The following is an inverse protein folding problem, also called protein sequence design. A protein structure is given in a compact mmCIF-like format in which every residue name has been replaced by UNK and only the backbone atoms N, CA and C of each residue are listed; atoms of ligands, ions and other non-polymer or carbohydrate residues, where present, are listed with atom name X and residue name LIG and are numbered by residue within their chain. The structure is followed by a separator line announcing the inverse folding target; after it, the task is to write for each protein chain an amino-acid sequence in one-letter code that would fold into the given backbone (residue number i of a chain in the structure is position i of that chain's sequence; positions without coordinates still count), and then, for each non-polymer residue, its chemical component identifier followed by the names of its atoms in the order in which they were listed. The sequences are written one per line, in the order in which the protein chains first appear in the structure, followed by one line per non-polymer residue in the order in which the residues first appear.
data_IF_372211377674
#
_entry.id   IF_372211377674
#
_cell.length_a   1.000
_cell.length_b   1.000
_cell.length_c   1.000
_cell.angle_alpha   90.00
_cell.angle_beta   90.00
_cell.angle_gamma   90.00
#
_symmetry.space_group_name_H-M   'P 1'
#
loop_
_entity.id
_entity.type
_entity.pdbx_description
1 polymer ?
#
# COMPACT_ATOMS: atom_id res chain seq x y z
N UNK A 1 8.85 -3.23 20.69
CA UNK A 1 7.23 -2.78 20.87
C UNK A 1 6.36 -3.22 19.81
N UNK A 2 7.01 -2.40 18.08
CA UNK A 2 5.53 -2.45 17.24
C UNK A 2 5.86 -3.72 17.07
N UNK A 3 6.87 -4.81 16.79
CA UNK A 3 7.22 -6.29 16.85
C UNK A 3 6.19 -6.99 17.36
N UNK A 4 6.55 -6.59 18.99
CA UNK A 4 5.40 -7.21 20.00
C UNK A 4 4.27 -6.90 20.65
N UNK A 5 3.36 -6.09 19.38
CA UNK A 5 2.15 -5.55 18.65
C UNK A 5 1.66 -6.75 17.88
N UNK A 6 2.64 -6.46 16.93
CA UNK A 6 2.01 -7.26 15.70
C UNK A 6 1.47 -9.23 15.64
N UNK A 7 2.73 -9.21 17.13
CA UNK A 7 2.86 -10.86 17.21
C UNK A 7 1.82 -10.62 18.08
N UNK A 8 1.15 -10.21 19.02
CA UNK A 8 -0.25 -10.45 19.80
C UNK A 8 -1.62 -9.52 18.79
N UNK A 9 -1.19 -9.47 17.43
CA UNK A 9 -2.57 -9.37 16.42
C UNK A 9 -2.87 -7.37 16.79
N UNK A 10 -2.20 -7.14 17.67
CA UNK A 10 -2.64 -5.60 18.33
C UNK A 10 -2.08 -4.46 16.74
N UNK A 11 -2.71 -3.40 16.39
CA UNK A 11 -2.46 -3.07 15.62
C UNK A 11 -1.62 -1.64 16.31
N UNK A 12 -0.75 -1.27 15.90
CA UNK A 12 0.08 -0.31 16.20
C UNK A 12 -0.28 1.16 15.38
N UNK A 13 -0.49 2.01 16.00
CA UNK A 13 -1.12 3.16 15.41
C UNK A 13 0.26 4.39 15.99
N UNK A 14 1.29 4.61 14.61
CA UNK A 14 2.16 5.62 14.77
C UNK A 14 2.12 6.54 14.87
N UNK A 15 2.05 7.86 15.15
CA UNK A 15 1.79 8.95 15.33
C UNK A 15 2.84 10.14 15.80
N UNK A 16 3.38 10.60 14.82
CA UNK A 16 4.57 11.68 14.81
C UNK A 16 5.98 11.24 14.66
N UNK A 17 6.75 12.17 14.52
CA UNK A 17 8.25 11.89 13.56
C UNK A 17 8.46 12.44 12.27
N UNK A 18 9.22 12.05 12.05
CA UNK A 18 9.56 11.87 10.60
C UNK A 18 9.28 10.65 9.74
N UNK A 19 9.16 10.76 8.70
CA UNK A 19 8.53 9.48 8.09
C UNK A 19 9.51 8.21 7.87
N UNK A 20 11.11 8.15 8.22
CA UNK A 20 12.21 7.22 8.49
C UNK A 20 11.48 6.00 9.71
N UNK A 21 10.67 6.62 10.45
CA UNK A 21 10.03 5.34 11.53
C UNK A 21 9.17 4.42 10.33
N UNK A 22 9.00 4.86 9.07
CA UNK A 22 8.56 3.53 8.45
C UNK A 22 9.69 2.80 8.76
N UNK A 23 10.98 2.44 8.56
CA UNK A 23 12.02 1.73 8.53
C UNK A 23 11.68 1.20 9.61
N UNK A 24 11.68 1.87 10.64
CA UNK A 24 11.32 1.02 12.10
C UNK A 24 10.04 0.28 12.28
N UNK A 25 9.07 0.36 11.47
CA UNK A 25 8.07 -0.47 11.60
C UNK A 25 8.05 -1.02 10.78
N UNK A 26 9.01 -1.44 9.16
CA UNK A 26 9.30 -2.63 8.64
C UNK A 26 10.30 -3.43 9.34
N UNK A 27 11.32 -2.84 9.89
CA UNK A 27 12.31 -3.92 10.39
C UNK A 27 11.41 -4.49 11.83
N UNK A 28 9.96 -3.95 12.14
CA UNK A 28 9.39 -4.74 13.22
C UNK A 28 8.80 -6.39 12.44
N UNK A 29 8.94 -6.49 11.18
CA UNK A 29 8.63 -7.30 10.68
C UNK A 29 9.73 -8.80 10.20
N UNK A 30 10.60 -8.60 10.55
CA UNK A 30 12.06 -9.46 10.21
C UNK A 30 12.16 -10.86 11.28
N UNK A 31 11.59 -11.08 12.25
CA UNK A 31 11.42 -11.90 12.66
C UNK A 31 10.02 -12.51 12.64
N UNK A 32 8.80 -12.25 11.83
CA UNK A 32 8.01 -12.90 11.17
C UNK A 32 8.05 -13.61 9.80
N UNK A 33 7.54 -14.67 9.76
CA UNK A 33 7.47 -15.51 8.97
C UNK A 33 6.33 -14.68 7.85
N UNK A 34 6.61 -14.10 6.96
CA UNK A 34 5.58 -13.41 6.19
C UNK A 34 6.85 -11.84 5.57
N UNK A 35 6.22 -11.91 4.21
CA UNK A 35 6.72 -11.18 3.32
C UNK A 35 6.05 -9.61 3.40
N UNK A 36 6.74 -8.30 3.75
CA UNK A 36 5.96 -7.08 4.06
C UNK A 36 5.57 -6.66 2.21
N UNK A 37 3.97 -6.31 2.16
CA UNK A 37 3.70 -5.35 1.69
C UNK A 37 3.52 -3.80 2.14
N UNK A 38 4.67 -2.95 1.78
CA UNK A 38 4.17 -1.45 2.07
C UNK A 38 3.59 -0.52 1.20
N UNK A 39 2.48 0.39 2.10
CA UNK A 39 1.88 0.87 1.25
C UNK A 39 2.10 2.55 1.78
N UNK A 40 2.68 3.26 1.09
CA UNK A 40 3.33 4.70 1.69
C UNK A 40 2.02 5.47 0.64
N UNK A 41 1.31 6.94 1.08
CA UNK A 41 0.88 7.86 0.84
C UNK A 41 1.62 8.85 0.65
N UNK A 42 1.99 9.49 -0.15
CA UNK A 42 3.23 10.75 -0.21
C UNK A 42 3.95 10.82 -1.34
N UNK A 43 4.32 11.93 -1.67
CA UNK A 43 4.06 12.79 -2.95
C UNK A 43 5.45 12.55 -3.84
N UNK A 44 6.61 11.83 -2.62
CA UNK A 44 7.61 11.19 -2.80
C UNK A 44 7.65 9.90 -2.64
N UNK A 45 8.99 9.52 -3.34
CA UNK A 45 9.47 7.75 -3.25
C UNK A 45 10.09 7.64 -2.15
N UNK A 46 11.44 8.74 -1.86
CA UNK A 46 12.30 8.70 -0.66
C UNK A 46 13.48 7.65 -0.74
N UNK A 47 13.85 7.86 -2.17
CA UNK A 47 14.89 7.25 -2.52
C UNK A 47 16.35 8.53 -1.74
N UNK A 48 17.23 7.79 -2.05
CA UNK A 48 19.08 7.92 -0.78
C UNK A 48 18.98 9.00 -2.69
N UNK A 49 19.20 10.09 -1.93
CA UNK A 49 20.11 11.24 -2.85
C UNK A 49 21.38 11.28 -2.47
N UNK A 50 22.49 11.74 -2.81
CA UNK A 50 23.47 12.38 -2.08
C UNK A 50 23.12 13.77 -1.19
N UNK A 51 23.69 13.53 0.19
CA UNK A 51 22.86 14.07 1.36
C UNK A 51 21.40 14.28 1.20
N UNK A 52 20.60 13.64 1.27
CA UNK A 52 19.37 13.50 1.67
C UNK A 52 19.23 13.42 2.85
N UNK A 53 18.05 13.82 3.61
CA UNK A 53 17.75 13.58 5.03
C UNK A 53 17.11 12.08 5.01
N UNK A 54 17.37 11.64 6.68
CA UNK A 54 16.85 10.07 6.94
C UNK A 54 15.37 9.26 6.56
N UNK A 55 14.55 11.02 6.94
CA UNK A 55 13.08 11.60 6.63
C UNK A 55 12.91 10.53 4.95
N UNK A 56 13.76 11.44 3.77
CA UNK A 56 13.83 10.95 2.16
C UNK A 56 14.79 10.24 1.88
N UNK A 57 14.52 9.19 2.67
CA UNK A 57 15.82 7.99 2.18
C UNK A 57 15.33 6.84 2.60
N UNK A 58 14.41 6.61 3.72
CA UNK A 58 14.04 5.47 4.09
C UNK A 58 13.55 4.20 3.48
N UNK A 59 13.06 4.33 2.24
CA UNK A 59 12.57 3.27 1.15
C UNK A 59 14.53 2.48 0.89
N UNK A 60 15.21 3.20 0.45
CA UNK A 60 16.46 3.29 0.25
C UNK A 60 17.33 1.90 1.17
N UNK A 61 16.82 2.22 2.23
CA UNK A 61 17.44 1.18 3.32
C UNK A 61 16.46 -0.05 3.40
N UNK A 62 15.17 0.35 3.51
CA UNK A 62 14.53 -0.85 3.47
C UNK A 62 14.86 -1.76 2.26
N UNK A 63 15.63 -1.19 0.86
CA UNK A 63 15.60 -2.26 0.13
C UNK A 63 17.02 -2.90 -0.13
N UNK A 64 17.95 -2.35 0.48
CA UNK A 64 19.36 -2.22 0.54
C UNK A 64 19.65 -3.34 1.68
N UNK A 65 18.91 -2.79 2.77
CA UNK A 65 19.54 -4.21 4.26
C UNK A 65 18.97 -4.97 4.28
N UNK A 66 19.85 -5.84 4.67
CA UNK A 66 19.73 -7.26 4.65
C UNK A 66 19.01 -7.60 6.53
N UNK A 67 17.93 -8.90 6.62
CA UNK A 67 16.81 -9.25 5.43
C UNK A 67 15.78 -8.60 5.12
N UNK A 68 15.85 -8.80 3.84
CA UNK A 68 14.44 -8.02 2.45
C UNK A 68 13.65 -9.00 2.74
N UNK A 69 12.68 -8.22 3.43
CA UNK A 69 11.08 -8.84 3.50
C UNK A 69 10.13 -8.33 3.03
N UNK A 70 10.65 -7.13 1.98
CA UNK A 70 9.62 -6.35 1.12
C UNK A 70 9.57 -7.19 0.06
N UNK A 71 8.29 -7.34 -0.02
CA UNK A 71 7.45 -7.94 -1.10
C UNK A 71 6.91 -6.82 -2.12
N UNK A 72 6.43 -6.16 -1.72
CA UNK A 72 5.61 -4.84 -2.61
C UNK A 72 5.81 -4.39 -2.06
N UNK A 73 6.33 -2.68 -2.65
CA UNK A 73 5.94 -1.12 -2.19
C UNK A 73 4.82 -0.84 -3.22
N UNK A 74 4.58 0.01 -2.84
CA UNK A 74 3.09 1.01 -3.39
C UNK A 74 2.60 2.57 -3.35
N UNK A 75 3.32 3.34 -3.85
CA UNK A 75 3.28 4.82 -3.65
C UNK A 75 1.70 5.49 -4.25
N UNK A 76 1.13 5.76 -3.50
CA UNK A 76 -0.02 6.98 -3.78
C UNK A 76 0.06 7.76 -3.84
N UNK A 77 -0.24 8.94 -4.90
CA UNK A 77 0.06 10.74 -4.60
C UNK A 77 1.00 11.16 -4.88
N UNK A 78 2.35 10.20 -5.54
CA UNK A 78 3.42 10.70 -6.00
C UNK A 78 3.23 12.10 -6.98
N UNK A 79 4.33 12.49 -6.99
CA UNK A 79 4.34 14.04 -8.19
C UNK A 79 5.40 14.02 -8.76
N UNK A 80 5.59 14.04 -10.15
CA UNK A 80 6.74 14.17 -11.27
C UNK A 80 7.87 15.01 -10.68
N UNK A 81 7.52 16.11 -10.57
CA UNK A 81 8.67 17.37 -10.37
C UNK A 81 9.19 16.83 -9.14
N UNK A 82 8.38 16.29 -7.42
CA UNK A 82 9.65 16.26 -6.80
C UNK A 82 10.15 14.96 -6.62
N UNK A 83 10.28 13.76 -7.82
CA UNK A 83 10.94 12.47 -8.45
C UNK A 83 11.65 13.09 -9.36
N UNK A 84 12.91 12.49 -9.46
CA UNK A 84 14.21 11.93 -10.85
C UNK A 84 13.22 10.99 -11.41
N UNK A 85 13.72 11.14 -12.71
CA UNK A 85 13.19 10.25 -13.51
C UNK A 85 14.03 8.82 -13.65
N UNK A 86 15.40 8.61 -12.84
CA UNK A 86 15.89 7.66 -12.20
C UNK A 86 15.04 6.89 -10.92
N UNK A 87 14.46 7.82 -10.06
CA UNK A 87 13.72 7.66 -9.20
C UNK A 87 12.41 6.67 -9.71
N UNK A 88 11.90 6.83 -10.92
CA UNK A 88 10.61 6.31 -11.34
C UNK A 88 11.25 5.17 -12.25
N UNK A 89 11.95 5.24 -13.11
CA UNK A 89 12.50 3.91 -13.48
C UNK A 89 13.14 2.91 -13.01
N UNK A 90 13.29 3.37 -11.47
CA UNK A 90 13.89 2.31 -10.31
C UNK A 90 12.40 1.55 -10.04
N UNK A 91 11.36 2.50 -9.43
CA UNK A 91 10.23 1.81 -9.19
C UNK A 91 9.86 0.93 -10.21
N UNK A 92 9.95 0.73 -11.46
CA UNK A 92 9.23 0.17 -12.41
C UNK A 92 10.06 -0.64 -12.67
N UNK A 93 11.33 -0.85 -12.83
CA UNK A 93 12.33 -1.93 -13.08
C UNK A 93 11.75 -2.81 -11.72
N UNK A 94 11.83 -2.18 -10.76
CA UNK A 94 11.31 -3.57 -9.48
C UNK A 94 10.04 -3.82 -9.47
N UNK A 95 9.26 -3.52 -10.10
CA UNK A 95 7.87 -3.99 -10.83
C UNK A 95 7.12 -3.43 -9.67
N UNK A 96 7.69 -2.29 -8.56
CA UNK A 96 6.44 -1.69 -7.38
C UNK A 96 5.41 -0.73 -8.47
N UNK A 97 4.36 -0.62 -7.28
CA UNK A 97 3.35 0.34 -7.92
C UNK A 97 3.61 1.43 -7.53
N UNK A 98 3.42 2.84 -8.20
CA UNK A 98 3.33 4.31 -8.23
C UNK A 98 2.22 4.28 -9.03
N UNK A 99 1.53 5.47 -8.08
CA UNK A 99 -0.21 6.31 -8.52
C UNK A 99 -0.04 7.28 -8.22
N UNK A 100 -0.18 8.21 -9.20
CA UNK A 100 0.33 9.72 -9.60
C UNK A 100 -1.42 9.90 -8.47
N UNK A 101 -0.88 11.26 -7.83
CA UNK A 101 -1.89 12.14 -7.36
C UNK A 101 -3.40 12.36 -8.31
N UNK A 102 -3.08 12.88 -9.75
CA UNK A 102 -3.84 12.73 -10.19
C UNK A 102 -4.86 11.84 -10.67
N UNK A 103 -4.30 10.58 -10.73
CA UNK A 103 -5.07 9.26 -10.85
C UNK A 103 -5.73 8.86 -9.78
N UNK A 104 -5.09 9.07 -8.89
CA UNK A 104 -6.21 8.35 -7.40
C UNK A 104 -6.79 9.51 -6.45
N UNK A 105 -6.72 11.00 -7.02
CA UNK A 105 -7.75 11.73 -6.80
C UNK A 105 -8.80 12.11 -7.77
N UNK A 106 -8.60 11.77 -8.73
CA UNK A 106 -9.84 11.59 -9.92
C UNK A 106 -10.94 10.36 -9.70
N UNK A 107 -9.94 9.39 -9.20
CA UNK A 107 -10.63 7.98 -8.95
C UNK A 107 -9.99 7.51 -7.23
N UNK A 108 -10.86 7.92 -6.46
CA UNK A 108 -10.27 6.96 -5.21
C UNK A 108 -10.06 5.93 -4.59
N UNK A 109 -11.23 5.36 -5.78
CA UNK A 109 -12.01 3.93 -5.46
C UNK A 109 -10.31 2.53 -6.21
N UNK A 110 -9.23 3.19 -6.76
CA UNK A 110 -8.12 2.56 -7.32
C UNK A 110 -7.23 2.69 -6.09
N UNK A 111 -7.25 3.00 -5.10
CA UNK A 111 -6.50 2.96 -4.15
C UNK A 111 -7.22 1.34 -2.71
N UNK A 112 -8.68 0.96 -3.12
CA UNK A 112 -9.03 0.34 -2.15
C UNK A 112 -7.97 -1.38 -2.23
N UNK A 113 -8.12 -1.62 -3.52
CA UNK A 113 -7.13 -3.45 -3.87
C UNK A 113 -5.82 -2.80 -3.24
N UNK A 114 -5.23 -1.60 -3.46
CA UNK A 114 -3.53 -1.71 -3.20
C UNK A 114 -3.90 -1.63 -0.96
N UNK A 115 -4.88 -0.81 -1.00
CA UNK A 115 -4.62 -0.86 0.84
C UNK A 115 -4.73 -2.04 1.21
N UNK A 116 -6.11 -3.19 0.53
CA UNK A 116 -6.23 -4.48 0.84
C UNK A 116 -5.29 -5.47 1.00
N UNK A 117 -4.29 -5.22 -0.14
CA UNK A 117 -2.96 -6.52 -0.04
C UNK A 117 -1.85 -5.69 1.16
N UNK A 118 -1.99 -4.32 1.52
CA UNK A 118 -0.94 -3.51 2.57
C UNK A 118 -0.85 -4.25 3.89
N UNK A 119 0.34 -4.60 4.38
CA UNK A 119 0.79 -4.79 5.70
C UNK A 119 1.01 -4.05 6.55
N UNK A 120 1.75 -2.91 5.55
CA UNK A 120 2.42 -1.58 6.35
C UNK A 120 1.72 -0.34 5.90
N UNK A 121 1.06 0.22 6.24
CA UNK A 121 0.30 1.75 5.49
C UNK A 121 1.42 2.92 6.95
N UNK A 122 2.12 3.55 5.73
CA UNK A 122 2.29 5.07 6.29
C UNK A 122 1.89 5.94 5.44
N UNK A 123 1.83 7.01 5.80
CA UNK A 123 1.04 8.25 5.34
C UNK A 123 1.96 9.70 5.89
N UNK A 124 2.29 10.51 4.67
CA UNK A 124 3.58 11.62 5.35
C UNK A 124 2.27 12.54 5.01
N UNK A 125 1.90 13.14 6.05
CA UNK A 125 1.21 14.85 5.77
C UNK A 125 1.25 15.26 4.47
N UNK A 126 2.83 15.84 4.18
CA UNK A 126 3.19 16.75 2.75
C UNK A 126 2.61 16.69 1.66
N UNK A 127 1.79 14.85 1.38
CA UNK A 127 0.98 14.37 0.59
C UNK A 127 -0.19 15.59 0.59
N UNK A 128 -0.37 16.03 1.38
CA UNK A 128 -2.11 16.93 1.79
C UNK A 128 -1.76 18.00 1.71
N UNK A 129 -2.69 18.80 0.88
CA UNK A 129 -2.51 20.13 0.34
C UNK A 129 -2.37 21.36 1.75
N UNK A 130 -1.73 22.26 1.65
CA UNK A 130 -1.21 22.89 2.70
C UNK A 130 -2.96 23.89 3.49
N UNK A 131 -3.37 23.85 2.86
CA UNK A 131 -5.07 24.24 2.96
C UNK A 131 -5.72 23.85 3.55
N UNK A 132 -5.58 22.36 3.36
CA UNK A 132 -6.16 21.15 4.75
C UNK A 132 -5.35 20.68 5.89
N UNK A 133 -4.33 20.36 5.38
CA UNK A 133 -3.31 19.96 6.69
C UNK A 133 -3.00 21.58 7.37
N UNK A 134 -3.02 22.66 7.25
CA UNK A 134 -2.67 23.88 7.82
C UNK A 134 -1.12 23.82 7.68
N UNK A 135 -0.58 22.95 7.67
CA UNK A 135 1.21 23.36 7.38
C UNK A 135 1.18 24.25 6.17
N UNK A 136 1.62 25.76 6.11
CA UNK A 136 2.53 26.88 6.03
C UNK A 136 3.61 27.05 5.98
N UNK A 137 4.10 26.09 6.77
CA UNK A 137 6.06 26.40 6.79
C UNK A 137 6.47 25.84 5.51
N UNK A 138 5.83 24.56 5.14
CA UNK A 138 6.11 23.23 3.85
C UNK A 138 4.86 24.04 2.66
N UNK A 139 4.43 24.98 2.35
CA UNK A 139 3.39 25.39 1.31
C UNK A 139 3.21 24.21 0.22
N UNK A 140 2.37 23.56 0.05
CA UNK A 140 2.10 22.25 -0.97
C UNK A 140 0.44 22.65 -1.38
N UNK A 141 0.51 23.75 -2.40
CA UNK A 141 -0.83 24.16 -2.97
C UNK A 141 -1.71 22.50 -3.51
N UNK A 142 -0.56 21.18 -4.00
CA UNK A 142 -1.23 20.28 -4.59
C UNK A 142 -0.89 19.15 -4.25
N UNK A 143 -2.09 18.32 -3.43
CA UNK A 143 -2.02 17.47 -2.60
C UNK A 143 -3.45 16.61 -2.20
N UNK A 144 -3.33 15.93 -1.81
CA UNK A 144 -4.60 15.10 -1.09
C UNK A 144 -5.88 16.25 -0.47
N UNK A 145 -6.89 16.69 -0.70
CA UNK A 145 -8.00 17.22 -0.12
C UNK A 145 -8.16 16.47 1.55
N UNK A 146 -8.90 16.77 2.30
CA UNK A 146 -8.71 16.64 3.63
C UNK A 146 -9.98 15.49 3.44
N UNK A 147 -10.93 15.30 2.55
CA UNK A 147 -11.53 13.84 2.14
C UNK A 147 -10.98 12.67 1.49
N UNK A 148 -9.72 13.39 0.48
CA UNK A 148 -9.55 12.14 -0.11
C UNK A 148 -8.55 11.33 1.33
N UNK A 149 -7.96 12.08 1.84
CA UNK A 149 -6.64 11.54 2.75
C UNK A 149 -7.88 10.54 3.67
N UNK A 150 -8.55 11.35 4.52
CA UNK A 150 -9.57 10.67 5.29
C UNK A 150 -10.42 9.52 4.78
N UNK A 151 -10.55 9.40 2.84
CA UNK A 151 -11.31 8.29 2.87
C UNK A 151 -9.81 7.25 2.31
N UNK A 152 -8.85 7.62 2.31
CA UNK A 152 -7.45 6.68 2.08
C UNK A 152 -7.13 5.96 3.64
N UNK A 153 -6.96 7.35 4.87
CA UNK A 153 -6.96 6.06 5.82
C UNK A 153 -7.88 5.34 6.14
N UNK A 154 -9.51 5.64 5.81
CA UNK A 154 -10.90 4.67 5.96
C UNK A 154 -10.28 3.20 4.79
N UNK A 155 -9.96 3.09 3.72
CA UNK A 155 -9.38 1.82 2.83
C UNK A 155 -8.48 1.28 3.98
N UNK A 156 -7.58 2.00 4.45
CA UNK A 156 -6.46 1.28 5.42
C UNK A 156 -6.58 0.25 6.49
N UNK A 157 -8.04 1.50 7.02
CA UNK A 157 -8.53 0.33 8.60
C UNK A 157 -9.28 -0.50 8.16
N UNK A 158 -10.02 -1.04 6.85
CA UNK A 158 -10.95 -1.77 6.28
C UNK A 158 -10.08 -3.05 5.45
N UNK A 159 -9.14 -2.88 5.65
CA UNK A 159 -7.90 -3.82 5.07
C UNK A 159 -7.79 -4.65 6.33
N UNK A 160 -8.29 -6.01 5.83
CA UNK A 160 -8.03 -7.50 6.89
C UNK A 160 -6.91 -7.77 7.21
N UNK A 161 -6.00 -7.35 6.05
CA UNK A 161 -4.02 -7.66 5.86
C UNK A 161 -3.41 -6.56 6.90
N UNK A 162 -3.93 -5.29 7.34
CA UNK A 162 -3.27 -3.86 7.67
C UNK A 162 -3.05 -4.54 9.08
N UNK A 163 -1.58 -5.09 9.37
CA UNK A 163 -1.23 -4.80 10.83
C UNK A 163 -0.23 -4.02 11.70
N UNK A 164 -0.53 -2.64 10.95
CA UNK A 164 0.65 -1.46 11.40
C UNK A 164 0.23 -0.26 10.50
N UNK A 165 -0.03 1.09 10.90
CA UNK A 165 -0.31 2.33 10.54
C UNK A 165 0.46 3.32 10.89
N UNK A 166 0.74 4.17 10.61
CA UNK A 166 1.80 5.01 10.82
C UNK A 166 1.32 6.63 9.79
N UNK A 167 1.41 7.83 10.67
CA UNK A 167 1.21 8.84 10.29
C UNK A 167 2.27 10.18 10.80
N UNK A 168 3.07 10.94 9.54
CA UNK A 168 4.12 11.15 10.22
C UNK A 168 4.47 12.59 8.90
N UNK A 169 5.34 13.44 9.42
CA UNK A 169 6.04 14.67 8.61
C UNK A 169 5.11 15.64 8.89
N UNK A 170 4.21 15.96 10.46
CA UNK A 170 3.30 17.06 10.40
C UNK A 170 4.17 17.66 11.71
N UNK A 171 3.98 19.17 11.50
CA UNK A 171 4.04 19.93 12.84
C UNK A 171 3.00 20.15 13.74
N UNK A 172 3.32 19.99 15.31
CA UNK A 172 2.44 19.84 16.18
C UNK A 172 1.65 21.31 16.34
N UNK A 173 0.91 21.73 14.92
CA UNK A 173 -0.09 22.61 15.11
C UNK A 173 -1.39 22.29 15.43
N UNK A 174 -2.27 23.38 16.18
CA UNK A 174 -3.84 22.73 16.53
C UNK A 174 -4.16 22.39 14.75
N UNK A 175 -4.15 22.80 13.85
CA UNK A 175 -4.79 22.50 12.61
C UNK A 175 -4.50 21.79 12.12
N UNK A 176 -3.11 20.79 12.23
CA UNK A 176 -2.93 19.44 11.62
C UNK A 176 -3.07 18.34 12.75
N UNK A 177 -3.12 18.91 14.19
CA UNK A 177 -3.73 17.91 14.91
C UNK A 177 -5.19 17.51 14.68
N UNK A 178 -6.20 18.50 14.57
CA UNK A 178 -7.63 18.13 13.99
C UNK A 178 -7.56 17.31 12.91
N UNK A 179 -6.81 17.31 11.57
CA UNK A 179 -6.59 16.23 10.42
C UNK A 179 -6.16 15.09 10.95
N UNK A 180 -5.24 14.73 11.58
CA UNK A 180 -4.71 13.81 12.22
C UNK A 180 -5.60 13.05 12.97
N UNK A 181 -6.54 13.72 13.72
CA UNK A 181 -7.46 12.99 14.37
C UNK A 181 -8.73 12.28 13.76
N UNK A 182 -9.07 12.88 12.80
CA UNK A 182 -10.04 12.37 11.48
C UNK A 182 -9.09 11.37 10.78
N UNK A 183 -8.52 11.37 10.24
CA UNK A 183 -7.50 10.08 9.87
C UNK A 183 -7.66 9.34 10.60
N UNK A 184 -7.12 9.45 12.03
CA UNK A 184 -7.02 8.29 13.07
C UNK A 184 -8.58 8.20 13.28
N UNK A 185 -9.27 8.70 13.58
CA UNK A 185 -11.13 7.94 13.48
C UNK A 185 -11.20 7.01 12.10
N UNK A 186 -10.56 7.74 10.92
CA UNK A 186 -11.80 6.74 9.79
C UNK A 186 -11.01 5.40 9.87
N UNK A 187 -9.52 5.35 10.13
CA UNK A 187 -8.88 4.22 10.35
C UNK A 187 -9.43 3.11 11.20
N UNK A 188 -9.88 3.87 11.98
CA UNK A 188 -10.33 2.99 13.58
C UNK A 188 -11.96 2.52 13.41
N UNK A 189 -12.76 3.74 12.02
CA UNK A 189 -14.04 2.98 11.69
C UNK A 189 -13.92 2.32 10.92
N UNK A 190 -13.11 2.34 10.18
CA UNK A 190 -12.64 1.25 8.59
C UNK A 190 -12.38 -0.30 9.41
N UNK A 191 -11.19 -0.44 10.60
CA UNK A 191 -11.66 -1.25 11.23
C UNK A 191 -12.59 -2.12 11.62
N UNK A 192 -13.21 -1.16 11.92
CA UNK A 192 -14.67 -1.94 12.88
C UNK A 192 -15.44 -2.54 11.58
N UNK A 193 -15.74 -2.23 10.64
CA UNK A 193 -15.77 -2.42 9.33
C UNK A 193 -15.05 -3.95 8.17
N UNK A 194 -13.87 -4.17 9.53
CA UNK A 194 -13.25 -5.63 8.89
C UNK A 194 -14.14 -6.72 8.61
N UNK A 195 -14.11 -7.16 7.29
CA UNK A 195 -15.07 -8.69 7.07
C UNK A 195 -14.24 -9.72 7.24
N UNK A 196 -12.91 -9.83 7.77
CA UNK A 196 -12.31 -11.22 7.62
C UNK A 196 -12.49 -11.99 6.83
N UNK A 197 -12.56 -11.44 5.78
CA UNK A 197 -12.74 -12.18 4.16
C UNK A 197 -11.36 -12.61 3.34
N UNK A 198 -10.32 -12.42 3.64
CA UNK A 198 -8.99 -12.23 2.83
C UNK A 198 -8.63 -13.57 2.73
N UNK A 199 -8.65 -13.94 1.64
CA UNK A 199 -8.41 -15.78 1.43
C UNK A 199 -7.36 -16.62 1.36
N UNK A 200 -6.91 -16.40 2.59
CA UNK A 200 -5.69 -17.56 3.63
C UNK A 200 -5.86 -18.84 3.52
N UNK A 201 -7.55 -19.24 2.77
CA UNK A 201 -7.78 -20.47 3.74
C UNK A 201 -8.43 -20.89 2.79
N UNK A 202 -10.35 -21.35 3.09
CA UNK A 202 -11.02 -21.92 1.98
C UNK A 202 -11.65 -21.04 1.05
N UNK A 203 -12.04 -21.21 0.15
CA UNK A 203 -12.04 -20.13 -1.15
C UNK A 203 -13.60 -20.62 -1.40
N UNK A 204 -14.50 -21.07 -0.60
CA UNK A 204 -15.73 -21.89 -0.61
C UNK A 204 -16.78 -20.87 -0.35
N UNK A 205 -16.65 -19.15 -0.33
CA UNK A 205 -17.27 -18.45 0.22
C UNK A 205 -16.89 -17.30 -1.24
N UNK A 206 -16.50 -17.96 -2.49
CA UNK A 206 -16.00 -17.29 -3.47
C UNK A 206 -16.32 -17.45 -4.50
N UNK A 207 -17.43 -17.05 -5.53
CA UNK A 207 -17.35 -17.10 -6.91
C UNK A 207 -15.94 -16.95 -7.83
N UNK A 208 -15.81 -18.27 -8.27
CA UNK A 208 -14.61 -18.42 -9.27
C UNK A 208 -14.94 -18.28 -10.68
N UNK A 209 -14.22 -17.14 -11.41
CA UNK A 209 -14.09 -16.85 -12.63
C UNK A 209 -12.81 -17.24 -13.17
N UNK A 210 -13.04 -17.78 -14.59
CA UNK A 210 -11.92 -18.09 -15.60
C UNK A 210 -12.04 -17.35 -16.54
N UNK A 211 -10.90 -16.78 -17.24
CA UNK A 211 -11.06 -15.70 -18.46
C UNK A 211 -9.93 -16.24 -19.31
N UNK A 212 -9.76 -16.81 -20.34
CA UNK A 212 -8.88 -16.79 -20.91
C UNK A 212 -8.50 -15.83 -21.80
N UNK A 213 -6.72 -15.96 -22.04
CA UNK A 213 -6.40 -14.91 -22.65
C UNK A 213 -5.83 -15.54 -23.18
N UNK A 214 -5.36 -15.57 -24.20
CA UNK A 214 -4.22 -16.20 -25.26
C UNK A 214 -4.16 -17.26 -25.16
N UNK A 215 -2.53 -17.87 -24.62
CA UNK A 215 -2.57 -19.35 -24.09
C UNK A 215 -2.45 -19.73 -22.43
N UNK A 216 -2.85 -18.44 -21.74
CA UNK A 216 -3.16 -18.41 -20.15
C UNK A 216 -4.53 -18.11 -19.67
N UNK A 217 -4.48 -18.39 -18.56
CA UNK A 217 -6.05 -18.30 -17.94
C UNK A 217 -5.58 -17.56 -16.51
N UNK A 218 -6.30 -16.50 -16.40
CA UNK A 218 -6.78 -15.74 -15.85
C UNK A 218 -8.16 -15.75 -14.97
N UNK A 219 -7.19 -16.69 -13.22
CA UNK A 219 -8.47 -16.64 -12.35
C UNK A 219 -8.63 -15.71 -11.52
N UNK A 220 -10.12 -15.56 -11.32
CA UNK A 220 -10.74 -14.45 -10.59
C UNK A 220 -11.66 -14.88 -9.83
N UNK A 221 -11.85 -14.26 -8.32
CA UNK A 221 -12.36 -14.67 -7.27
C UNK A 221 -13.37 -13.96 -6.62
N UNK A 222 -14.60 -14.05 -6.53
CA UNK A 222 -15.41 -12.36 -5.95
C UNK A 222 -15.79 -13.03 -4.77
N UNK A 223 -15.91 -12.34 -3.77
CA UNK A 223 -16.45 -12.38 -2.71
C UNK A 223 -18.08 -12.72 -2.41
N UNK A 224 -18.82 -13.71 -2.14
CA UNK A 224 -20.02 -13.24 -1.89
C UNK A 224 -20.49 -12.39 -0.37
N UNK A 225 -19.68 -12.27 0.27
CA UNK A 225 -20.00 -11.27 1.32
C UNK A 225 -19.83 -9.46 1.08
N UNK A 226 -18.69 -9.92 0.52
CA UNK A 226 -18.52 -7.90 0.18
C UNK A 226 -18.75 -7.47 -1.30
N UNK A 227 -18.67 -8.59 -1.83
CA UNK A 227 -18.61 -8.40 -3.63
C UNK A 227 -16.92 -7.78 -4.03
N UNK A 228 -16.25 -8.08 -3.05
CA UNK A 228 -14.59 -7.82 -3.15
C UNK A 228 -14.36 -9.00 -4.49
N UNK A 229 -12.51 -8.35 -5.30
CA UNK A 229 -12.37 -9.41 -5.95
C UNK A 229 -10.77 -9.73 -6.26
N UNK A 230 -10.68 -10.66 -6.26
CA UNK A 230 -9.07 -11.14 -6.30
C UNK A 230 -9.00 -12.09 -7.42
N UNK A 231 -7.63 -11.93 -8.04
CA UNK A 231 -7.23 -12.49 -9.25
C UNK A 231 -5.86 -13.34 -8.73
N UNK A 232 -5.98 -14.33 -9.17
CA UNK A 232 -4.66 -15.67 -8.76
C UNK A 232 -3.93 -14.91 -9.50
N UNK A 233 -2.61 -15.27 -8.84
CA UNK A 233 -0.98 -15.25 -9.34
C UNK A 233 -0.76 -16.48 -9.83
N UNK A 234 -0.33 -17.18 -10.67
CA UNK A 234 0.46 -18.66 -11.17
C UNK A 234 1.87 -18.72 -10.07
N UNK A 235 1.52 -19.73 -9.37
CA UNK A 235 2.53 -20.29 -8.64
C UNK A 235 4.27 -20.90 -9.29
N UNK A 236 5.09 -20.13 -9.25
CA UNK A 236 6.61 -20.64 -9.79
C UNK A 236 7.12 -21.48 -8.45
N UNK A 237 6.91 -22.65 -9.06
CA UNK A 237 7.86 -23.98 -8.23
C UNK A 237 8.52 -24.11 -7.68
N UNK A 238 9.98 -23.05 -7.89
CA UNK A 238 11.23 -23.14 -7.94
C UNK A 238 12.16 -21.92 -6.95
N UNK A 239 10.92 -21.40 -6.50
CA UNK A 239 11.86 -20.57 -5.27
C UNK A 239 11.41 -21.25 -4.06
N UNK A 240 12.72 -21.28 -3.43
CA UNK A 240 13.25 -21.47 -2.30
C UNK A 240 12.35 -20.97 -0.99
N UNK A 241 11.17 -19.70 -1.48
CA UNK A 241 10.54 -18.91 -0.58
C UNK A 241 9.80 -19.61 0.59
N UNK A 242 9.78 -19.04 1.95
CA UNK A 242 9.16 -19.70 2.83
C UNK A 242 8.19 -19.29 3.34
N UNK A 243 7.21 -18.17 2.19
CA UNK A 243 6.62 -16.97 2.24
C UNK A 243 5.32 -17.29 0.95
N UNK A 244 5.65 -18.53 0.20
CA UNK A 244 4.84 -18.83 -0.73
C UNK A 244 3.14 -18.96 -0.42
N UNK A 245 2.46 -18.41 0.44
CA UNK A 245 0.81 -17.79 0.74
C UNK A 245 0.14 -17.21 -0.13
N UNK A 246 0.85 -16.32 -0.46
CA UNK A 246 -0.39 -15.05 -2.03
C UNK A 246 0.00 -15.86 -2.68
N UNK A 247 -0.65 -16.30 -3.22
CA UNK A 247 -1.27 -16.42 -4.56
C UNK A 247 -2.54 -16.07 -4.97
N UNK A 248 -3.22 -14.94 -4.23
CA UNK A 248 -4.26 -14.16 -4.83
C UNK A 248 -3.89 -12.75 -4.46
N UNK A 249 -3.76 -11.66 -5.56
CA UNK A 249 -4.27 -10.21 -5.29
C UNK A 249 -5.39 -9.60 -5.65
N UNK A 250 -5.34 -9.11 -4.62
CA UNK A 250 -6.39 -8.07 -4.67
C UNK A 250 -6.61 -7.28 -6.10
N UNK A 251 -7.87 -7.52 -6.83
CA UNK A 251 -7.87 -6.27 -7.57
C UNK A 251 -9.81 -6.27 -8.18
N UNK A 252 -9.79 -4.87 -8.60
CA UNK A 252 -11.23 -4.36 -8.78
C UNK A 252 -12.13 -5.25 -10.00
N UNK A 253 -13.35 -4.99 -10.02
CA UNK A 253 -14.20 -5.24 -11.19
C UNK A 253 -13.74 -4.95 -12.59
N UNK A 254 -13.08 -3.74 -12.47
CA UNK A 254 -12.37 -3.21 -13.88
C UNK A 254 -11.69 -4.33 -14.54
N UNK A 255 -10.66 -4.50 -13.22
CA UNK A 255 -9.62 -5.52 -13.40
C UNK A 255 -10.23 -6.87 -14.60
N UNK A 256 -11.18 -7.27 -14.02
CA UNK A 256 -12.09 -8.25 -14.39
C UNK A 256 -12.66 -8.38 -16.03
N UNK A 257 -13.06 -6.84 -15.93
CA UNK A 257 -13.96 -6.72 -17.14
C UNK A 257 -12.97 -6.69 -18.35
N UNK A 258 -11.32 -5.38 -18.13
CA UNK A 258 -10.84 -5.23 -19.01
C UNK A 258 -9.79 -7.04 -18.98
N UNK A 259 -9.75 -8.03 -18.48
CA UNK A 259 -9.44 -9.38 -18.76
C UNK A 259 -10.43 -9.89 -19.69
N UNK A 260 -11.79 -9.86 -19.30
CA UNK A 260 -12.95 -10.22 -20.88
C UNK A 260 -12.75 -9.66 -22.06
N UNK A 261 -12.30 -8.61 -22.25
CA UNK A 261 -11.96 -7.16 -23.39
C UNK A 261 -9.91 -7.56 -23.72
N UNK A 262 -9.62 -9.47 -23.10
CA UNK A 262 -8.12 -9.86 -23.84
C UNK A 262 -7.24 -8.51 -23.39
N UNK A 263 -7.05 -7.91 -22.21
CA UNK A 263 -6.10 -6.76 -21.49
C UNK A 263 -6.04 -7.77 -20.39
N UNK A 264 -4.51 -8.04 -19.78
CA UNK A 264 -3.67 -8.10 -18.59
C UNK A 264 -3.93 -7.16 -17.62
N UNK A 265 -4.16 -7.40 -16.62
CA UNK A 265 -4.49 -6.00 -15.70
C UNK A 265 -2.80 -5.75 -15.43
N UNK A 266 -2.71 -4.45 -15.15
CA UNK A 266 -1.23 -4.34 -14.86
C UNK A 266 -0.46 -4.59 -13.49
N UNK A 267 -1.43 -4.11 -12.50
CA UNK A 267 -1.08 -5.33 -11.18
C UNK A 267 -0.53 -6.58 -10.80
N UNK A 268 -1.19 -7.27 -11.58
CA UNK A 268 -1.16 -8.61 -12.37
C UNK A 268 -0.05 -9.11 -12.11
N UNK A 269 0.17 -8.65 -13.67
CA UNK A 269 1.60 -8.38 -14.46
C UNK A 269 2.68 -8.18 -13.32
N UNK A 270 2.83 -6.99 -12.92
CA UNK A 270 3.62 -6.98 -11.63
C UNK A 270 4.23 -7.82 -11.08
N UNK A 271 2.98 -8.01 -10.11
CA UNK A 271 2.85 -9.03 -9.27
C UNK A 271 3.73 -10.26 -9.64
N UNK A 272 3.12 -10.69 -10.67
CA UNK A 272 3.55 -12.01 -11.58
C UNK A 272 5.56 -12.06 -11.63
N UNK A 273 5.64 -10.75 -12.32
CA UNK A 273 7.19 -10.67 -12.43
C UNK A 273 8.15 -10.51 -11.26
N UNK A 274 7.14 -9.82 -9.98
CA UNK A 274 7.94 -9.61 -9.18
C UNK A 274 8.24 -10.83 -8.22
N UNK A 275 7.24 -12.43 -8.28
CA UNK A 275 7.53 -13.39 -7.94
C UNK A 275 8.49 -14.24 -8.50
N UNK A 276 9.08 -13.89 -9.59
CA UNK A 276 10.18 -14.64 -10.67
C UNK A 276 11.30 -14.02 -10.04
N UNK A 277 11.65 -12.78 -9.48
CA UNK A 277 13.11 -12.37 -8.94
C UNK A 277 13.15 -12.84 -8.04
#
# INVERSE_FOLDING_TARGET
MVEELVKKKIIPIVIGGSQDLTYAMYRAYDNLDQMVNLVAVDNQFDFAKENAFPSNSYLSKIIIEEPTNLFNYANLGYQTYYNSQEEIDLIEKMYFEAYRLGEVATNIAVAEPVFRDADLVSIDVTAVQSSFSGNFMQFNPNGFNGKEICSLTRYAGISDKVTSFGVFNFNVTSQEAVLIAQMVWYFIEGFSFRSNEYPFGSKEKYIKYIVPIDDEELVFYKSHISGRWWIEIPFLTNVNNKLKRVTLLPCTNEDYLAACEQEIPERWWKAQRRNIL
#
